data_IF_115479957066
#
_entry.id   IF_115479957066
#
_cell.length_a   1.000
_cell.length_b   1.000
_cell.length_c   1.000
_cell.angle_alpha   90.00
_cell.angle_beta   90.00
_cell.angle_gamma   90.00
#
_symmetry.space_group_name_H-M   'P 1'
#
loop_
_entity.id
_entity.type
_entity.pdbx_description
1 polymer ?
#
# COMPACT_ATOMS: atom_id res chain seq x y z
N UNK A 1 -6.59 33.22 56.65
CA UNK A 1 -7.36 32.45 55.91
C UNK A 1 -7.44 30.72 55.43
N UNK A 2 -8.52 29.85 56.02
CA UNK A 2 -8.32 28.53 56.49
C UNK A 2 -9.17 28.06 54.36
N UNK A 3 -8.10 27.66 53.95
CA UNK A 3 -8.96 26.96 52.42
C UNK A 3 -9.54 25.65 52.64
N UNK A 4 -10.66 25.71 53.09
CA UNK A 4 -11.98 24.82 52.96
C UNK A 4 -11.26 23.83 51.76
N UNK A 5 -10.71 22.99 52.32
CA UNK A 5 -10.78 21.58 50.85
C UNK A 5 -12.05 20.98 50.57
N UNK A 6 -12.94 21.20 50.15
CA UNK A 6 -14.33 20.54 49.55
C UNK A 6 -13.83 19.53 48.56
N UNK A 7 -14.26 18.71 49.49
CA UNK A 7 -13.87 16.96 48.76
C UNK A 7 -15.04 16.75 47.36
N UNK A 8 -14.72 17.20 46.39
CA UNK A 8 -15.32 17.14 45.48
C UNK A 8 -14.42 16.16 43.78
N UNK A 9 -15.98 14.80 43.71
CA UNK A 9 -15.59 14.22 43.29
C UNK A 9 -14.30 13.66 42.60
N UNK A 10 -13.73 12.46 43.06
CA UNK A 10 -12.49 11.84 42.30
C UNK A 10 -13.08 11.65 41.39
N UNK A 11 -13.78 11.30 40.45
CA UNK A 11 -14.91 10.89 39.38
C UNK A 11 -14.27 11.79 38.23
N UNK A 12 -14.20 13.32 38.39
CA UNK A 12 -13.95 14.22 37.72
C UNK A 12 -11.97 13.95 36.72
N UNK A 13 -11.74 13.55 37.65
CA UNK A 13 -10.33 12.64 37.46
C UNK A 13 -9.91 11.95 36.86
N UNK A 14 -11.07 11.10 36.71
CA UNK A 14 -10.81 9.51 35.92
C UNK A 14 -10.66 10.00 34.41
N UNK A 15 -11.78 11.19 34.19
CA UNK A 15 -12.52 11.39 32.95
C UNK A 15 -10.87 11.74 32.21
N UNK A 16 -9.95 12.57 32.08
CA UNK A 16 -8.65 12.78 31.56
C UNK A 16 -7.84 11.58 31.49
N UNK A 17 -7.84 10.83 32.27
CA UNK A 17 -7.01 9.88 32.53
C UNK A 17 -7.37 8.72 31.24
N UNK A 18 -9.05 8.29 31.21
CA UNK A 18 -9.23 7.87 30.33
C UNK A 18 -9.19 8.33 28.44
N UNK A 19 -8.91 9.45 28.63
CA UNK A 19 -8.61 10.29 27.04
C UNK A 19 -7.63 10.06 26.87
N UNK A 20 -6.21 10.14 27.76
CA UNK A 20 -4.95 10.29 27.21
C UNK A 20 -4.87 8.27 26.84
N UNK A 21 -5.68 7.80 27.40
CA UNK A 21 -5.43 6.14 26.88
C UNK A 21 -6.36 6.06 25.76
N UNK A 22 -7.23 6.60 25.65
CA UNK A 22 -7.81 6.72 24.10
C UNK A 22 -7.43 7.16 22.84
N UNK A 23 -6.91 8.37 23.26
CA UNK A 23 -5.55 9.42 22.54
C UNK A 23 -4.40 8.58 22.22
N UNK A 24 -3.74 7.66 22.66
CA UNK A 24 -2.90 6.52 22.03
C UNK A 24 -3.25 5.37 21.45
N UNK A 25 -4.40 5.31 20.76
CA UNK A 25 -4.63 4.26 20.02
C UNK A 25 -4.38 5.09 18.41
N UNK A 26 -4.24 6.55 18.42
CA UNK A 26 -3.42 6.73 17.06
C UNK A 26 -1.55 6.95 17.25
N UNK A 27 -1.28 6.56 17.75
CA UNK A 27 0.39 6.80 17.57
C UNK A 27 0.37 5.74 16.39
N UNK A 28 0.62 6.30 15.18
CA UNK A 28 1.26 5.74 14.20
C UNK A 28 3.04 5.73 14.53
N UNK A 29 3.04 4.16 14.85
CA UNK A 29 4.28 3.64 15.02
C UNK A 29 5.39 4.05 14.74
N UNK A 30 6.03 5.16 15.02
CA UNK A 30 6.78 5.55 14.79
C UNK A 30 7.81 4.36 13.76
N UNK A 31 8.64 4.72 12.45
CA UNK A 31 9.44 3.98 11.76
C UNK A 31 10.04 3.33 12.43
N UNK A 32 10.28 1.72 12.84
CA UNK A 32 11.54 1.66 13.16
C UNK A 32 12.50 1.50 12.38
N UNK A 33 13.03 2.67 12.75
CA UNK A 33 14.49 3.53 11.97
C UNK A 33 15.66 3.23 12.76
N UNK A 34 16.64 2.83 12.38
CA UNK A 34 17.80 2.74 13.26
C UNK A 34 18.45 4.15 13.09
N UNK A 35 19.00 4.73 14.44
CA UNK A 35 19.73 5.84 14.16
C UNK A 35 21.26 5.79 13.76
N UNK A 36 21.71 6.22 12.56
CA UNK A 36 23.25 5.85 12.03
C UNK A 36 23.44 7.68 12.09
N UNK A 37 24.48 8.29 12.45
CA UNK A 37 24.91 9.37 12.15
C UNK A 37 24.14 10.15 13.40
N UNK A 38 23.09 10.10 13.82
CA UNK A 38 22.26 10.97 14.13
C UNK A 38 21.11 11.02 13.45
N UNK A 39 20.54 10.79 12.25
CA UNK A 39 19.77 10.55 11.24
C UNK A 39 18.93 8.91 11.66
N UNK A 40 17.77 9.48 11.35
CA UNK A 40 16.77 7.88 11.36
C UNK A 40 17.05 7.62 9.87
N UNK A 41 17.25 6.14 9.98
CA UNK A 41 17.40 5.36 8.94
C UNK A 41 16.74 4.74 8.63
N UNK A 42 15.83 4.38 7.78
CA UNK A 42 14.46 2.80 7.60
C UNK A 42 15.84 1.72 7.26
N UNK A 43 15.28 0.64 8.05
CA UNK A 43 16.27 -0.80 7.42
C UNK A 43 15.48 -1.07 6.20
N UNK A 44 16.32 -2.19 5.56
CA UNK A 44 15.68 -2.74 4.59
C UNK A 44 15.18 -3.80 4.90
N UNK A 45 14.86 -4.29 6.17
CA UNK A 45 13.60 -5.36 6.80
C UNK A 45 12.22 -4.88 6.59
N UNK A 46 12.41 -3.36 7.36
CA UNK A 46 11.38 -2.20 7.41
C UNK A 46 10.44 -2.05 5.91
N UNK A 47 11.27 -1.53 5.11
CA UNK A 47 10.99 -1.41 3.44
C UNK A 47 10.36 -2.69 2.68
N UNK A 48 10.83 -3.59 3.04
CA UNK A 48 10.54 -4.66 2.56
C UNK A 48 9.32 -5.42 3.14
N UNK A 49 9.25 -5.26 4.25
CA UNK A 49 7.85 -5.67 5.22
C UNK A 49 6.70 -4.14 4.84
N UNK A 50 6.46 -3.27 4.05
CA UNK A 50 6.06 -2.11 3.79
C UNK A 50 5.98 -2.71 2.77
N UNK A 51 6.36 -3.37 2.04
CA UNK A 51 6.22 -3.44 0.23
C UNK A 51 5.44 -5.07 -0.10
N UNK A 52 5.88 -5.20 1.05
CA UNK A 52 4.69 -7.00 1.36
C UNK A 52 3.55 -6.17 1.55
N UNK A 53 3.30 -5.70 2.58
CA UNK A 53 1.81 -5.46 3.31
C UNK A 53 0.77 -4.34 2.11
N UNK A 54 1.67 -3.41 1.67
CA UNK A 54 1.24 -2.63 0.24
C UNK A 54 0.59 -3.84 -0.87
N UNK A 55 1.64 -5.15 -1.06
CA UNK A 55 1.34 -5.83 -2.18
C UNK A 55 0.23 -6.46 -2.28
N UNK A 56 0.22 -7.19 -0.88
CA UNK A 56 -0.78 -7.95 -0.29
C UNK A 56 -2.16 -6.86 -0.35
N UNK A 57 -2.09 -6.02 -0.16
CA UNK A 57 -3.34 -5.26 -0.24
C UNK A 57 -3.71 -4.67 -1.54
N UNK A 58 -2.71 -4.61 -2.96
CA UNK A 58 -2.86 -4.32 -4.65
C UNK A 58 -3.74 -5.58 -4.56
N UNK A 59 -3.43 -7.28 -4.37
CA UNK A 59 -3.87 -8.24 -4.52
C UNK A 59 -4.93 -8.49 -3.98
N UNK A 60 -5.51 -8.59 -2.74
CA UNK A 60 -6.21 -8.65 -2.35
C UNK A 60 -7.55 -7.79 -3.03
N UNK A 61 -7.58 -6.53 -3.38
CA UNK A 61 -8.13 -5.36 -4.15
C UNK A 61 -8.82 -6.35 -5.97
N UNK A 62 -7.29 -5.85 -6.07
CA UNK A 62 -7.45 -6.98 -7.75
C UNK A 62 -8.43 -7.91 -7.66
N UNK A 63 -8.18 -9.26 -6.51
CA UNK A 63 -9.18 -10.41 -6.83
C UNK A 63 -10.41 -9.59 -6.56
N UNK A 64 -10.98 -8.80 -5.61
CA UNK A 64 -12.45 -8.79 -5.29
C UNK A 64 -13.06 -7.74 -6.83
N UNK A 65 -11.92 -7.27 -7.50
CA UNK A 65 -12.62 -6.47 -8.75
C UNK A 65 -12.57 -7.30 -9.80
N UNK A 66 -11.70 -8.37 -9.94
CA UNK A 66 -11.98 -9.57 -10.86
C UNK A 66 -13.18 -10.15 -10.77
N UNK A 67 -13.42 -10.58 -9.36
CA UNK A 67 -14.67 -11.55 -8.64
C UNK A 67 -15.85 -10.72 -8.96
N UNK A 68 -16.01 -9.49 -8.75
CA UNK A 68 -16.91 -8.47 -9.00
C UNK A 68 -17.10 -8.58 -10.92
N UNK A 69 -16.58 -7.95 -11.52
CA UNK A 69 -16.91 -7.69 -12.99
C UNK A 69 -16.15 -8.46 -13.85
N UNK A 70 -15.00 -9.23 -13.52
CA UNK A 70 -14.54 -10.29 -14.98
C UNK A 70 -15.48 -11.88 -14.87
N UNK A 71 -15.38 -12.26 -13.72
CA UNK A 71 -16.13 -13.48 -13.46
C UNK A 71 -17.02 -13.69 -14.12
N UNK A 72 -18.00 -12.28 -14.39
CA UNK A 72 -18.92 -12.66 -14.88
C UNK A 72 -19.08 -12.30 -16.00
N UNK A 73 -18.17 -12.01 -17.46
CA UNK A 73 -17.95 -12.04 -18.40
C UNK A 73 -16.81 -12.97 -19.00
N UNK A 74 -17.33 -13.75 -19.99
CA UNK A 74 -16.34 -14.89 -20.52
C UNK A 74 -15.07 -14.16 -21.28
N UNK A 75 -14.33 -13.70 -20.67
CA UNK A 75 -13.08 -12.88 -21.59
C UNK A 75 -12.10 -13.63 -21.02
N UNK A 76 -11.47 -13.97 -22.37
CA UNK A 76 -10.10 -14.47 -22.98
C UNK A 76 -9.11 -13.43 -22.48
N UNK A 77 -8.51 -14.06 -20.91
CA UNK A 77 -7.61 -13.08 -19.95
C UNK A 77 -6.45 -12.95 -21.24
N UNK A 78 -6.41 -11.86 -22.08
CA UNK A 78 -5.19 -11.95 -23.09
C UNK A 78 -4.53 -10.49 -22.15
N UNK A 79 -3.84 -11.30 -21.29
CA UNK A 79 -2.63 -10.30 -20.84
C UNK A 79 -1.73 -9.89 -21.64
N UNK A 80 -1.27 -8.29 -21.90
CA UNK A 80 -0.50 -7.51 -22.77
C UNK A 80 0.95 -8.16 -22.22
N UNK A 81 1.94 -9.04 -23.54
CA UNK A 81 3.10 -9.67 -23.02
C UNK A 81 3.98 -8.30 -22.91
N UNK A 82 3.66 -7.87 -21.33
CA UNK A 82 5.18 -7.04 -21.16
C UNK A 82 6.48 -8.51 -21.44
N UNK A 83 6.84 -7.96 -22.57
CA UNK A 83 8.07 -8.91 -22.71
C UNK A 83 9.47 -8.83 -21.94
N UNK A 84 9.30 -9.17 -20.59
CA UNK A 84 10.32 -8.99 -19.49
C UNK A 84 9.88 -10.54 -19.03
N UNK A 85 10.95 -11.28 -18.73
CA UNK A 85 11.38 -12.58 -18.75
C UNK A 85 10.24 -12.61 -16.98
N UNK A 86 9.19 -13.08 -17.35
CA UNK A 86 8.14 -14.23 -15.79
C UNK A 86 8.93 -15.10 -15.84
N UNK A 87 9.30 -15.52 -14.73
CA UNK A 87 10.06 -17.03 -13.72
C UNK A 87 9.08 -17.68 -14.41
N UNK A 88 8.15 -17.76 -14.90
CA UNK A 88 7.18 -18.82 -14.71
C UNK A 88 7.25 -19.77 -15.44
N UNK A 89 8.16 -19.88 -17.08
CA UNK A 89 8.46 -20.93 -17.32
C UNK A 89 10.02 -20.90 -18.22
N UNK A 90 10.34 -22.11 -17.51
CA UNK A 90 12.38 -22.47 -18.33
C UNK A 90 12.86 -22.13 -17.59
N UNK A 91 13.75 -23.16 -17.00
CA UNK A 91 14.97 -23.64 -16.36
C UNK A 91 14.86 -23.44 -15.02
N UNK A 92 15.16 -24.23 -13.94
CA UNK A 92 15.42 -24.54 -12.64
C UNK A 92 16.98 -24.01 -12.63
N UNK A 93 17.21 -22.57 -11.78
CA UNK A 93 18.67 -22.49 -11.59
C UNK A 93 19.08 -21.04 -11.51
N UNK A 94 18.46 -20.39 -12.56
CA UNK A 94 18.91 -19.01 -13.20
C UNK A 94 18.16 -18.01 -11.62
N UNK A 95 19.38 -17.47 -11.46
CA UNK A 95 18.85 -16.64 -10.15
C UNK A 95 18.72 -15.00 -10.72
N UNK A 96 17.83 -14.84 -10.73
CA UNK A 96 17.81 -13.23 -11.03
C UNK A 96 18.38 -12.38 -10.32
N UNK A 97 19.14 -11.63 -10.77
CA UNK A 97 19.89 -10.43 -10.10
C UNK A 97 18.49 -9.38 -9.86
N UNK A 98 19.24 -9.24 -8.16
CA UNK A 98 18.19 -7.93 -7.34
C UNK A 98 18.09 -7.23 -8.19
N UNK A 99 19.02 -6.31 -8.92
CA UNK A 99 18.66 -5.19 -9.95
C UNK A 99 17.59 -5.46 -10.78
N UNK A 100 17.86 -6.28 -11.66
CA UNK A 100 16.92 -6.34 -12.58
C UNK A 100 15.65 -6.82 -12.12
N UNK A 101 15.64 -7.58 -10.66
CA UNK A 101 13.84 -8.02 -10.37
C UNK A 101 13.53 -6.39 -9.84
N UNK A 102 13.64 -5.88 -9.29
CA UNK A 102 13.42 -4.38 -8.98
C UNK A 102 13.04 -3.49 -10.00
N UNK A 103 13.80 -3.18 -10.90
CA UNK A 103 14.03 -2.86 -11.81
C UNK A 103 12.47 -3.31 -12.94
N UNK A 104 12.39 -4.46 -12.97
CA UNK A 104 10.98 -5.33 -13.52
C UNK A 104 9.89 -5.07 -12.88
N UNK A 105 10.15 -5.10 -11.21
CA UNK A 105 8.90 -4.93 -10.58
C UNK A 105 8.42 -3.32 -10.72
N UNK A 106 9.31 -2.16 -10.53
CA UNK A 106 8.75 -1.05 -10.74
C UNK A 106 8.12 -0.92 -12.32
N UNK A 107 8.58 -1.01 -12.98
CA UNK A 107 8.48 -0.66 -14.91
C UNK A 107 6.80 -1.43 -14.79
N UNK A 108 6.50 -2.73 -14.59
CA UNK A 108 5.42 -3.19 -14.76
C UNK A 108 4.19 -2.01 -13.86
N UNK A 109 4.52 -1.31 -11.98
CA UNK A 109 4.01 -1.00 -11.54
C UNK A 109 3.16 0.25 -11.99
N UNK A 110 4.25 0.92 -12.78
CA UNK A 110 4.06 2.13 -13.83
C UNK A 110 3.36 1.92 -14.84
N UNK A 111 3.75 0.83 -15.56
CA UNK A 111 3.00 0.43 -16.56
C UNK A 111 1.20 0.38 -16.58
N UNK A 112 1.16 -0.40 -15.17
CA UNK A 112 -0.08 -1.27 -14.47
C UNK A 112 -0.86 0.50 -14.56
N UNK A 113 -0.27 1.27 -13.57
CA UNK A 113 -0.72 2.62 -13.39
C UNK A 113 -1.35 3.37 -14.57
N UNK A 114 -0.66 3.38 -15.34
CA UNK A 114 -0.85 3.94 -16.51
C UNK A 114 -2.14 3.81 -16.90
N UNK A 115 -2.14 1.99 -17.21
CA UNK A 115 -3.24 1.59 -17.67
C UNK A 115 -4.75 1.89 -16.80
N UNK A 116 -4.48 1.64 -15.66
CA UNK A 116 -5.46 2.13 -14.36
C UNK A 116 -5.99 3.40 -14.88
N UNK A 117 -5.30 4.61 -15.19
CA UNK A 117 -5.93 5.92 -15.20
C UNK A 117 -6.64 6.08 -16.47
N UNK A 118 -6.12 5.24 -17.65
CA UNK A 118 -7.24 5.46 -18.71
C UNK A 118 -8.43 4.44 -18.96
N UNK A 119 -8.18 3.80 -18.22
CA UNK A 119 -9.89 2.78 -17.22
C UNK A 119 -10.65 4.05 -16.92
N UNK A 120 -9.98 4.71 -15.81
CA UNK A 120 -11.17 5.84 -15.16
C UNK A 120 -11.37 6.70 -15.78
N UNK A 121 -10.42 7.10 -16.27
CA UNK A 121 -10.84 8.69 -17.96
C UNK A 121 -11.75 7.96 -18.35
N UNK A 122 -11.79 6.19 -19.21
CA UNK A 122 -12.70 5.78 -20.29
C UNK A 122 -13.74 5.27 -19.56
N UNK A 123 -14.32 5.31 -17.82
CA UNK A 123 -15.32 4.90 -17.17
C UNK A 123 -16.19 6.07 -16.72
N UNK A 124 -15.02 7.30 -16.54
CA UNK A 124 -16.12 8.79 -15.94
C UNK A 124 -17.28 9.04 -16.01
N UNK A 125 -17.85 9.17 -17.74
CA UNK A 125 -19.30 9.50 -18.01
C UNK A 125 -20.15 8.31 -17.50
N UNK A 126 -19.78 7.52 -17.20
CA UNK A 126 -20.46 6.34 -16.73
C UNK A 126 -20.57 5.95 -15.47
N UNK A 127 -20.12 6.76 -14.16
CA UNK A 127 -19.77 6.91 -12.85
C UNK A 127 -21.13 7.06 -12.37
N UNK A 128 -22.47 7.74 -12.76
CA UNK A 128 -23.67 7.26 -12.46
C UNK A 128 -24.32 6.24 -12.63
N UNK A 129 -23.85 5.36 -13.29
CA UNK A 129 -24.19 3.81 -13.52
C UNK A 129 -23.98 3.01 -11.59
N UNK A 130 -24.70 2.40 -11.16
CA UNK A 130 -24.76 1.27 -9.98
C UNK A 130 -23.68 0.26 -10.11
N UNK A 131 -23.13 1.27 -9.26
CA UNK A 131 -21.59 -0.18 -9.03
C UNK A 131 -20.31 0.34 -10.03
N UNK A 132 -20.34 1.38 -10.82
CA UNK A 132 -19.25 1.72 -11.45
C UNK A 132 -18.28 2.65 -10.63
N UNK A 133 -19.05 3.42 -10.02
CA UNK A 133 -18.41 4.49 -8.95
C UNK A 133 -17.69 3.89 -7.88
N UNK A 134 -17.84 2.65 -7.60
CA UNK A 134 -17.29 1.85 -6.58
C UNK A 134 -15.99 1.21 -6.92
N UNK A 135 -16.20 0.76 -8.71
CA UNK A 135 -15.09 -0.09 -9.38
C UNK A 135 -13.90 1.07 -9.52
N UNK A 136 -14.75 1.77 -10.07
CA UNK A 136 -13.30 3.57 -10.18
C UNK A 136 -12.57 3.54 -8.90
N UNK A 137 -13.42 3.97 -7.85
CA UNK A 137 -12.80 4.06 -6.45
C UNK A 137 -11.69 2.78 -6.08
N UNK A 138 -12.01 1.50 -6.15
CA UNK A 138 -11.40 0.41 -6.20
C UNK A 138 -10.07 0.92 -6.88
N UNK A 139 -9.92 0.93 -8.80
CA UNK A 139 -9.09 1.26 -9.23
C UNK A 139 -8.27 2.62 -8.60
N UNK A 140 -8.73 3.49 -8.31
CA UNK A 140 -7.80 4.92 -7.62
C UNK A 140 -6.88 3.97 -6.27
N UNK A 141 -7.65 3.14 -5.38
CA UNK A 141 -6.89 3.03 -4.62
C UNK A 141 -6.18 1.95 -4.98
N UNK A 142 -6.07 1.22 -5.90
CA UNK A 142 -5.02 0.05 -6.63
C UNK A 142 -3.75 0.91 -6.80
N UNK A 143 -3.85 2.10 -7.94
CA UNK A 143 -3.28 3.18 -8.02
C UNK A 143 -2.57 3.71 -7.11
N UNK A 144 -3.01 4.31 -6.27
CA UNK A 144 -2.23 5.20 -4.86
C UNK A 144 -1.55 3.71 -4.28
N UNK A 145 -2.05 2.82 -3.97
CA UNK A 145 -1.30 1.73 -2.96
C UNK A 145 0.21 1.07 -4.53
N UNK A 146 -0.27 0.99 -5.39
CA UNK A 146 1.00 0.85 -6.81
C UNK A 146 2.49 1.83 -6.50
N UNK A 147 1.62 3.15 -6.64
CA UNK A 147 2.70 4.44 -6.58
C UNK A 147 3.41 4.08 -4.96
N UNK A 148 2.64 3.83 -3.98
CA UNK A 148 3.39 3.63 -2.86
C UNK A 148 4.59 2.77 -2.48
N UNK A 149 4.05 1.37 -2.99
CA UNK A 149 4.91 0.03 -3.74
C UNK A 149 5.82 0.61 -4.39
N UNK A 150 6.02 1.48 -5.46
CA UNK A 150 7.09 2.01 -6.33
C UNK A 150 8.00 2.60 -5.72
N UNK A 151 7.45 3.33 -4.48
CA UNK A 151 8.30 4.52 -4.02
C UNK A 151 9.11 3.11 -3.07
N UNK A 152 8.42 2.36 -2.48
CA UNK A 152 9.27 1.52 -1.34
C UNK A 152 10.08 0.72 -2.13
N UNK A 153 9.95 0.31 -3.36
CA UNK A 153 10.99 -0.48 -3.95
C UNK A 153 11.91 0.67 -4.50
N UNK A 154 11.69 1.97 -4.88
CA UNK A 154 12.58 2.76 -5.21
C UNK A 154 13.67 2.90 -3.74
N UNK A 155 12.99 3.02 -2.93
CA UNK A 155 14.12 3.46 -1.61
C UNK A 155 15.02 2.27 -1.27
N UNK A 156 14.44 1.40 -1.41
CA UNK A 156 14.95 -0.57 -1.26
C UNK A 156 16.48 -0.14 -2.75
N UNK A 157 15.99 0.23 -4.04
CA UNK A 157 16.92 0.05 -4.77
C UNK A 157 18.05 1.19 -4.27
N UNK A 158 17.59 2.04 -3.83
CA UNK A 158 18.70 3.10 -3.22
C UNK A 158 19.42 2.68 -2.16
N UNK A 159 18.99 2.09 -1.05
CA UNK A 159 19.72 1.49 -0.19
C UNK A 159 20.47 0.44 -0.23
N UNK A 160 20.31 -0.28 -1.35
CA UNK A 160 21.20 -1.49 -1.68
C UNK A 160 22.38 -1.09 -2.97
N UNK A 161 22.49 0.23 -3.18
CA UNK A 161 23.47 1.01 -4.22
C UNK A 161 22.75 0.07 -5.66
N UNK A 162 21.72 -0.01 -6.29
CA UNK A 162 21.18 -1.08 -7.18
C UNK A 162 20.55 0.09 -8.05
#
# INVERSE_FOLDING_TARGET
MRLSLTQTCSWALLLPLLSSMLLWKNVASLPMCEVINGHCQLTLEYLLNQARGVSEDINRLTLEMFNEFVNKIPLHLLCHNYSFPSPDNTTEGQEIQPEVLLKVTIGMLVGWNNTLEHVIIDLADLESVPGVGAFISKIRKIIENSTKLTKLLEDVKSLLNL
#
